data_IF_082712549745
#
_entry.id   IF_082712549745
#
_cell.length_a   1.000
_cell.length_b   1.000
_cell.length_c   1.000
_cell.angle_alpha   90.00
_cell.angle_beta   90.00
_cell.angle_gamma   90.00
#
_symmetry.space_group_name_H-M   'P 1'
#
loop_
_entity.id
_entity.type
_entity.pdbx_description
1 polymer ?
#
# COMPACT_ATOMS: atom_id res chain seq x y z
N UNK A 1 -16.74 -0.35 23.90
CA UNK A 1 -15.02 -0.70 24.14
C UNK A 1 -14.52 0.61 23.46
N UNK A 2 -13.93 1.13 24.46
CA UNK A 2 -13.09 2.42 23.88
C UNK A 2 -11.99 1.45 22.71
N UNK A 3 -12.41 1.23 21.48
CA UNK A 3 -11.04 1.02 20.67
C UNK A 3 -10.03 2.04 20.59
N UNK A 4 -8.81 1.18 21.07
CA UNK A 4 -7.49 1.91 20.50
C UNK A 4 -7.41 2.65 20.16
N UNK A 5 -7.28 4.23 19.62
CA UNK A 5 -6.99 4.57 18.43
C UNK A 5 -6.23 4.45 17.57
N UNK A 6 -5.42 2.99 17.60
CA UNK A 6 -4.29 2.43 17.04
C UNK A 6 -4.44 2.92 14.89
N UNK A 7 -3.69 2.92 14.78
CA UNK A 7 -4.28 2.72 13.31
C UNK A 7 -4.02 1.44 13.02
N UNK A 8 -4.89 0.70 12.43
CA UNK A 8 -4.84 -1.01 11.96
C UNK A 8 -5.38 -1.24 10.75
N UNK A 9 -4.93 -2.23 9.72
CA UNK A 9 -5.52 -2.44 8.76
C UNK A 9 -6.64 -3.20 8.91
N UNK A 10 -8.27 -2.62 8.48
CA UNK A 10 -9.17 -3.04 8.99
C UNK A 10 -9.39 -4.14 8.65
N UNK A 11 -10.25 -5.24 9.47
CA UNK A 11 -10.83 -6.58 9.18
C UNK A 11 -11.40 -6.99 7.72
N UNK A 12 -11.84 -6.09 7.45
CA UNK A 12 -12.12 -6.52 6.39
C UNK A 12 -12.03 -6.21 5.02
N UNK A 13 -10.61 -5.49 4.82
CA UNK A 13 -9.41 -5.62 4.02
C UNK A 13 -9.24 -6.92 3.60
N UNK A 14 -9.14 -6.91 2.28
CA UNK A 14 -8.56 -8.29 1.32
C UNK A 14 -6.95 -8.18 1.36
N UNK A 15 -6.52 -9.89 1.89
CA UNK A 15 -5.15 -9.82 2.26
C UNK A 15 -4.67 -10.60 1.02
N UNK A 16 -3.60 -10.56 1.00
CA UNK A 16 -2.15 -11.22 -0.39
C UNK A 16 -2.01 -12.58 0.29
N UNK A 17 -1.62 -12.96 -0.85
CA UNK A 17 -1.15 -13.23 -1.71
C UNK A 17 -2.41 -13.00 -3.15
N UNK A 18 -2.01 -12.42 -4.10
CA UNK A 18 -2.92 -12.28 -4.86
C UNK A 18 -3.43 -14.29 -5.34
N UNK A 19 -4.79 -14.69 -4.92
CA UNK A 19 -5.02 -16.22 -5.79
C UNK A 19 -4.35 -16.37 -6.95
N UNK A 20 -4.21 -15.31 -7.96
CA UNK A 20 -3.68 -16.02 -9.09
C UNK A 20 -2.02 -16.70 -8.69
N UNK A 21 -1.92 -17.74 -8.97
CA UNK A 21 -0.51 -18.11 -7.94
C UNK A 21 0.25 -18.09 -8.89
N UNK A 22 1.72 -17.46 -8.63
CA UNK A 22 2.99 -17.11 -9.20
C UNK A 22 3.11 -15.93 -9.86
N UNK A 23 2.33 -15.14 -9.75
CA UNK A 23 2.62 -13.77 -10.31
C UNK A 23 3.71 -13.08 -9.98
N UNK A 24 4.11 -13.40 -8.68
CA UNK A 24 5.91 -12.65 -8.79
C UNK A 24 6.06 -11.15 -7.80
N UNK A 25 4.28 -10.60 -7.87
CA UNK A 25 4.28 -9.07 -7.48
C UNK A 25 3.40 -9.08 -6.25
N UNK A 26 3.49 -8.58 -4.95
CA UNK A 26 3.31 -8.22 -3.92
C UNK A 26 1.77 -7.71 -4.49
N UNK A 27 0.94 -8.38 -3.33
CA UNK A 27 -0.14 -7.20 -3.32
C UNK A 27 -0.70 -7.33 -1.45
N UNK A 28 -1.38 -6.37 -1.50
CA UNK A 28 -1.78 -5.06 -2.14
C UNK A 28 -0.90 -3.76 -1.86
N UNK A 29 -0.64 -3.24 -2.88
CA UNK A 29 -0.14 -2.20 -3.39
C UNK A 29 0.19 -1.27 -2.28
N UNK A 30 -0.62 -0.32 -1.46
CA UNK A 30 -0.30 0.31 -0.28
C UNK A 30 -1.75 0.45 0.17
N UNK A 31 -1.41 1.53 1.46
CA UNK A 31 -2.58 1.61 2.29
C UNK A 31 -3.11 2.94 2.54
N UNK A 32 -4.36 3.27 2.49
CA UNK A 32 -4.93 4.26 2.64
C UNK A 32 -6.23 4.24 3.70
N UNK A 33 -6.58 5.75 3.95
CA UNK A 33 -7.46 5.66 5.05
C UNK A 33 -8.72 5.16 4.89
N UNK A 34 -9.35 4.47 5.24
CA UNK A 34 -10.85 3.40 4.41
C UNK A 34 -11.93 3.44 5.79
N UNK A 35 -11.66 3.62 7.00
CA UNK A 35 -12.72 3.31 7.75
C UNK A 35 -13.40 5.02 8.34
N UNK A 36 -14.75 4.78 8.59
CA UNK A 36 -15.28 6.06 8.88
C UNK A 36 -15.13 7.78 8.78
N UNK A 37 -14.99 7.08 7.36
CA UNK A 37 -14.93 8.34 6.32
C UNK A 37 -15.31 8.80 5.63
N UNK A 38 -16.17 10.44 6.44
CA UNK A 38 -16.63 11.34 5.69
C UNK A 38 -16.80 11.63 4.21
N UNK A 39 -18.20 11.32 3.84
CA UNK A 39 -18.14 11.89 1.87
C UNK A 39 -19.65 12.53 1.58
N UNK A 40 -19.35 13.19 0.51
CA UNK A 40 -20.71 13.42 0.24
C UNK A 40 -21.70 12.67 0.01
N UNK A 41 -23.09 12.69 -0.13
CA UNK A 41 -23.99 11.96 -0.53
C UNK A 41 -25.23 12.50 -1.64
N UNK A 42 -25.28 11.64 -1.61
CA UNK A 42 -26.62 12.33 -2.89
C UNK A 42 -28.30 12.52 -1.75
N UNK A 43 -28.52 13.96 -1.63
CA UNK A 43 -29.76 14.53 -1.06
C UNK A 43 -30.87 13.31 -1.05
N UNK A 44 -31.18 12.52 -1.77
CA UNK A 44 -31.93 11.81 -2.22
C UNK A 44 -31.73 9.92 -1.66
N UNK A 45 -30.72 10.06 -1.19
CA UNK A 45 -30.36 8.98 -0.74
C UNK A 45 -30.10 8.89 1.09
N UNK A 46 -30.50 10.23 1.24
CA UNK A 46 -30.37 10.99 2.75
C UNK A 46 -31.46 9.76 3.66
N UNK A 47 -31.11 9.14 4.47
CA UNK A 47 -32.24 7.99 5.37
C UNK A 47 -33.42 8.84 5.40
N UNK A 48 -34.48 8.86 5.62
CA UNK A 48 -35.66 9.47 6.13
C UNK A 48 -35.60 8.89 7.58
N UNK A 49 -35.31 9.86 8.55
CA UNK A 49 -35.70 8.90 10.08
C UNK A 49 -36.81 8.91 10.54
N UNK A 50 -37.42 7.79 10.92
CA UNK A 50 -38.76 7.64 11.74
C UNK A 50 -37.64 7.60 12.82
N UNK A 51 -38.27 8.48 13.82
CA UNK A 51 -37.98 9.33 15.28
C UNK A 51 -37.51 8.25 16.25
N UNK A 52 -37.19 7.33 15.79
CA UNK A 52 -36.67 6.24 16.95
C UNK A 52 -34.47 6.07 16.97
N UNK A 53 -34.22 6.58 15.88
CA UNK A 53 -32.71 6.12 15.88
C UNK A 53 -31.65 7.53 16.34
N UNK A 54 -32.28 8.52 16.97
CA UNK A 54 -31.15 9.75 17.52
C UNK A 54 -30.25 9.20 17.82
N UNK A 55 -30.22 8.40 19.25
CA UNK A 55 -28.73 8.88 20.12
C UNK A 55 -27.39 8.43 19.48
N UNK A 56 -27.39 7.71 18.38
CA UNK A 56 -25.43 7.68 18.44
C UNK A 56 -24.74 8.52 17.95
N UNK A 57 -24.97 9.72 17.24
CA UNK A 57 -23.89 10.41 16.70
C UNK A 57 -23.99 11.58 17.08
N UNK A 58 -24.67 11.73 18.31
CA UNK A 58 -24.18 13.17 19.00
C UNK A 58 -23.36 12.79 20.74
N UNK A 59 -22.79 11.70 20.57
CA UNK A 59 -21.92 11.38 21.58
C UNK A 59 -20.88 11.52 21.13
N UNK A 60 -20.33 11.26 19.82
CA UNK A 60 -18.70 11.04 19.47
C UNK A 60 -18.65 12.19 19.14
N UNK A 61 -19.31 13.62 18.72
CA UNK A 61 -18.95 14.96 18.38
C UNK A 61 -18.59 15.76 19.12
N UNK A 62 -18.46 15.55 20.48
CA UNK A 62 -17.90 15.62 22.41
C UNK A 62 -16.05 15.88 22.04
N UNK A 63 -15.80 15.06 21.62
CA UNK A 63 -14.18 14.79 21.43
C UNK A 63 -13.49 16.11 20.35
N UNK A 64 -14.58 16.86 19.21
CA UNK A 64 -13.97 17.55 18.26
C UNK A 64 -14.16 19.05 19.08
N UNK A 65 -13.82 19.61 19.83
CA UNK A 65 -13.66 20.99 19.87
C UNK A 65 -12.07 21.66 20.01
N UNK A 66 -11.74 21.69 18.81
CA UNK A 66 -10.27 22.39 18.82
C UNK A 66 -10.73 23.62 18.94
N UNK A 67 -9.79 24.78 20.45
CA UNK A 67 -10.50 26.41 20.33
C UNK A 67 -9.21 26.80 19.39
N UNK A 68 -10.09 28.02 18.75
CA UNK A 68 -9.73 28.74 17.82
C UNK A 68 -9.33 30.15 18.91
N UNK A 69 -8.07 30.55 18.83
CA UNK A 69 -7.78 31.40 19.79
C UNK A 69 -8.04 32.72 19.47
N UNK A 70 -9.18 33.35 19.47
CA UNK A 70 -9.58 34.79 19.34
C UNK A 70 -11.05 34.91 18.98
N UNK A 71 -12.08 34.28 19.50
CA UNK A 71 -12.90 34.59 19.09
C UNK A 71 -13.82 34.40 20.72
N UNK A 72 -14.77 35.64 21.00
CA UNK A 72 -15.21 36.37 22.26
C UNK A 72 -16.32 35.11 23.00
N UNK A 73 -16.21 34.99 23.82
CA UNK A 73 -17.05 33.84 24.86
C UNK A 73 -18.58 34.72 24.79
N UNK A 74 -19.03 33.43 24.10
CA UNK A 74 -20.30 33.31 23.88
C UNK A 74 -20.85 31.88 24.82
N UNK A 75 -21.63 32.27 25.74
CA UNK A 75 -21.95 31.05 26.71
C UNK A 75 -23.13 30.20 26.37
N UNK A 76 -22.57 28.82 26.13
CA UNK A 76 -22.91 28.01 25.79
C UNK A 76 -24.13 27.17 26.89
N UNK A 77 -25.13 27.58 27.03
CA UNK A 77 -26.17 26.93 27.98
C UNK A 77 -25.44 25.07 27.57
N UNK A 78 -26.17 24.79 28.70
CA UNK A 78 -25.35 23.18 29.38
C UNK A 78 -26.99 22.68 28.42
N UNK A 79 -26.82 22.08 27.41
CA UNK A 79 -28.16 21.24 26.74
C UNK A 79 -28.50 20.29 27.92
N UNK A 80 -30.11 20.32 28.77
CA UNK A 80 -30.54 18.99 29.23
C UNK A 80 -31.92 18.78 29.08
N UNK A 81 -31.70 17.54 28.72
CA UNK A 81 -32.52 16.66 27.61
C UNK A 81 -33.25 15.76 28.45
N UNK A 82 -34.02 16.71 29.53
CA UNK A 82 -35.18 16.38 30.70
C UNK A 82 -36.48 17.33 30.58
N UNK A 83 -36.50 17.93 29.66
CA UNK A 83 -37.33 19.04 29.23
C UNK A 83 -37.75 19.88 27.95
N UNK A 84 -37.58 18.73 27.04
CA UNK A 84 -38.70 19.01 25.68
C UNK A 84 -39.74 18.32 25.16
N UNK A 85 -40.77 19.28 25.39
CA UNK A 85 -42.20 18.57 25.16
C UNK A 85 -42.12 18.40 23.37
N UNK A 86 -42.24 16.94 23.13
CA UNK A 86 -42.00 16.37 21.36
C UNK A 86 -43.69 16.80 21.14
N UNK A 87 -44.49 17.66 21.38
CA UNK A 87 -45.44 17.58 20.55
C UNK A 87 -45.61 19.19 19.82
N UNK A 88 -45.85 19.18 18.81
CA UNK A 88 -45.55 20.09 17.56
C UNK A 88 -44.28 20.20 16.21
N UNK A 89 -43.35 19.44 16.44
CA UNK A 89 -42.52 19.56 15.65
C UNK A 89 -42.18 18.98 14.53
N UNK A 90 -42.98 19.13 13.82
CA UNK A 90 -42.63 18.41 12.06
C UNK A 90 -41.56 18.15 11.93
N UNK A 91 -40.89 16.62 11.30
CA UNK A 91 -39.41 16.96 11.22
C UNK A 91 -38.91 17.71 9.88
N UNK A 92 -38.45 18.25 10.78
CA UNK A 92 -37.32 19.32 9.24
C UNK A 92 -36.71 18.19 8.52
N UNK A 93 -36.87 17.90 7.56
CA UNK A 93 -36.40 17.09 6.73
C UNK A 93 -34.79 17.87 6.32
N UNK A 94 -33.95 16.93 7.41
CA UNK A 94 -32.54 17.50 7.31
C UNK A 94 -31.97 16.92 6.22
N UNK A 95 -31.85 17.01 5.57
CA UNK A 95 -31.18 16.19 4.16
C UNK A 95 -30.15 16.39 3.97
N UNK A 96 -29.43 14.89 4.78
CA UNK A 96 -27.94 14.74 4.79
C UNK A 96 -27.10 15.07 3.35
N UNK A 97 -26.49 15.99 3.37
CA UNK A 97 -25.30 15.49 2.37
C UNK A 97 -24.00 15.38 2.43
N UNK A 98 -23.92 14.60 3.63
CA UNK A 98 -22.69 14.03 3.92
C UNK A 98 -23.08 12.73 4.53
N UNK A 99 -22.29 11.69 4.87
CA UNK A 99 -22.19 10.21 4.83
C UNK A 99 -20.99 9.88 5.58
N UNK A 100 -21.12 8.96 6.45
CA UNK A 100 -19.63 8.00 7.08
C UNK A 100 -19.88 7.24 6.56
N UNK A 101 -18.50 6.09 5.57
CA UNK A 101 -18.55 5.15 5.87
C UNK A 101 -17.25 4.73 5.57
N UNK A 102 -17.60 2.81 5.63
CA UNK A 102 -15.80 2.27 5.94
C UNK A 102 -16.03 1.65 4.68
N UNK A 103 -14.65 0.89 3.75
CA UNK A 103 -14.53 0.61 2.91
C UNK A 103 -13.25 0.25 2.53
N UNK A 104 -12.26 -0.57 1.66
CA UNK A 104 -11.54 -0.65 0.71
C UNK A 104 -12.11 0.68 -0.98
N UNK A 105 -13.18 0.87 -0.54
CA UNK A 105 -14.28 1.95 -1.27
C UNK A 105 -13.60 3.42 -1.11
N UNK A 106 -13.48 3.16 -0.01
CA UNK A 106 -13.21 4.45 1.05
C UNK A 106 -12.00 4.83 0.86
N UNK A 107 -11.25 3.83 1.07
CA UNK A 107 -9.70 3.55 0.89
C UNK A 107 -9.04 4.41 -0.51
N UNK A 108 -9.44 3.60 -1.46
CA UNK A 108 -8.98 3.74 -3.11
C UNK A 108 -8.79 5.54 -3.77
N UNK A 109 -10.38 5.90 -3.04
CA UNK A 109 -9.91 7.37 -3.66
C UNK A 109 -8.73 8.64 -3.26
N UNK A 110 -8.60 8.17 -1.86
CA UNK A 110 -6.98 8.51 -1.55
C UNK A 110 -6.30 8.46 -2.22
N UNK A 111 -5.37 7.50 -2.26
CA UNK A 111 -3.87 7.00 -3.28
C UNK A 111 -4.57 7.81 -4.59
N UNK A 112 -5.31 7.66 -5.34
CA UNK A 112 -6.14 8.21 -6.44
C UNK A 112 -5.80 9.88 -6.49
N UNK A 113 -6.37 10.42 -5.51
CA UNK A 113 -6.19 11.76 -5.59
C UNK A 113 -4.76 12.39 -5.10
N UNK A 114 -4.06 11.78 -4.56
CA UNK A 114 -2.44 11.74 -4.03
C UNK A 114 -2.17 11.59 -5.27
N UNK A 115 -2.49 10.43 -6.27
CA UNK A 115 -1.68 10.23 -7.50
C UNK A 115 -2.22 11.35 -8.26
N UNK A 116 -2.79 11.90 -8.62
CA UNK A 116 -3.33 13.43 -9.74
C UNK A 116 -2.66 15.06 -9.07
N UNK A 117 -2.46 14.51 -8.11
CA UNK A 117 -2.23 15.60 -7.42
C UNK A 117 -0.21 15.73 -8.19
N UNK A 118 0.68 14.38 -7.71
CA UNK A 118 1.73 13.91 -8.25
C UNK A 118 2.13 14.22 -9.32
N UNK A 119 0.73 13.65 -10.10
CA UNK A 119 0.64 13.46 -11.84
C UNK A 119 0.59 15.25 -12.09
N UNK A 120 0.40 16.30 -11.37
CA UNK A 120 0.46 17.44 -11.57
C UNK A 120 1.57 17.94 -11.15
N UNK A 121 2.16 17.85 -10.37
CA UNK A 121 3.52 18.11 -9.94
C UNK A 121 4.64 17.67 -10.75
N UNK A 122 4.64 16.07 -11.54
CA UNK A 122 5.20 15.73 -12.07
C UNK A 122 4.37 15.21 -13.40
N UNK A 123 4.40 16.06 -14.40
CA UNK A 123 3.79 15.75 -15.68
C UNK A 123 4.07 14.64 -16.79
N UNK A 124 5.81 14.59 -16.81
CA UNK A 124 5.81 13.43 -17.18
C UNK A 124 5.89 12.12 -16.46
N UNK A 125 6.19 12.20 -15.63
CA UNK A 125 5.94 11.06 -14.46
C UNK A 125 4.78 10.04 -15.56
N UNK A 126 5.41 8.96 -15.28
CA UNK A 126 4.44 7.34 -16.23
C UNK A 126 3.53 7.01 -14.83
N UNK A 127 2.33 6.10 -15.11
CA UNK A 127 1.73 5.85 -14.00
C UNK A 127 2.32 4.87 -12.94
N UNK A 128 3.27 4.27 -13.39
CA UNK A 128 4.43 3.68 -12.47
C UNK A 128 5.33 3.92 -12.01
N UNK A 129 5.85 5.38 -12.14
CA UNK A 129 6.83 6.42 -11.43
C UNK A 129 5.80 6.84 -10.12
N UNK A 130 4.75 7.34 -10.59
CA UNK A 130 3.61 7.79 -9.35
C UNK A 130 3.66 7.16 -8.69
N UNK A 131 3.12 5.74 -9.36
CA UNK A 131 2.90 4.42 -8.00
C UNK A 131 4.48 4.12 -7.30
N UNK A 132 5.68 3.89 -8.29
CA UNK A 132 6.97 3.69 -7.19
C UNK A 132 7.04 5.13 -6.05
N UNK A 133 6.79 6.23 -6.07
CA UNK A 133 6.85 7.56 -5.53
C UNK A 133 6.38 7.07 -4.26
N UNK A 134 5.03 6.99 -4.58
CA UNK A 134 3.96 6.58 -3.36
C UNK A 134 4.05 5.39 -2.84
N UNK A 135 4.55 4.27 -2.68
CA UNK A 135 5.64 2.63 -2.42
C UNK A 135 6.16 3.25 -1.65
N UNK A 136 7.21 3.62 -2.61
CA UNK A 136 8.66 3.90 -1.95
C UNK A 136 9.08 4.87 -0.50
N UNK A 137 7.79 5.30 -0.34
CA UNK A 137 8.21 6.85 0.25
C UNK A 137 6.94 6.41 1.78
N UNK A 138 6.24 5.07 1.30
CA UNK A 138 4.85 4.87 2.54
C UNK A 138 5.42 4.87 3.95
N UNK A 139 4.61 5.14 4.85
CA UNK A 139 5.20 4.74 6.31
C UNK A 139 4.66 3.49 7.15
N UNK A 140 5.09 2.87 7.36
CA UNK A 140 5.04 1.36 8.23
C UNK A 140 4.87 1.41 9.37
N UNK A 141 4.98 2.92 10.22
CA UNK A 141 4.59 2.94 11.62
C UNK A 141 3.44 4.38 11.66
N UNK A 142 3.33 4.69 12.71
CA UNK A 142 2.34 5.55 12.85
C UNK A 142 3.64 6.79 13.08
N UNK A 143 2.76 8.11 12.85
CA UNK A 143 3.79 9.23 13.73
C UNK A 143 4.44 9.45 15.31
N UNK A 144 3.98 8.20 15.82
CA UNK A 144 4.22 8.13 17.02
C UNK A 144 5.21 6.91 17.37
N UNK A 145 5.70 6.38 16.45
CA UNK A 145 6.39 5.66 16.02
C UNK A 145 5.84 3.53 16.45
N UNK A 146 4.36 3.56 16.81
CA UNK A 146 4.01 2.54 17.05
C UNK A 146 3.71 1.85 15.42
N UNK A 147 4.15 0.51 15.47
CA UNK A 147 3.31 -0.64 13.89
C UNK A 147 2.08 -0.48 13.81
N UNK A 148 1.79 -0.26 12.64
CA UNK A 148 0.47 -0.79 12.04
C UNK A 148 -0.10 -1.77 12.31
N UNK A 149 -0.69 -2.24 12.90
CA UNK A 149 -1.31 -3.14 13.45
C UNK A 149 -2.58 -3.94 12.44
N UNK A 150 -2.65 -5.11 12.56
CA UNK A 150 -3.95 -5.83 12.02
C UNK A 150 -4.87 -6.17 12.83
N UNK A 151 -6.38 -5.51 12.43
CA UNK A 151 -7.14 -5.19 13.53
C UNK A 151 -7.85 -7.01 13.84
N UNK A 152 -7.27 -7.39 13.15
CA UNK A 152 -8.26 -9.15 13.17
C UNK A 152 -7.48 -9.68 14.05
N UNK A 153 -6.00 -9.59 14.36
CA UNK A 153 -5.27 -10.46 15.25
C UNK A 153 -5.00 -9.59 16.75
N UNK A 154 -4.10 -7.74 16.03
CA UNK A 154 -3.90 -7.26 17.12
C UNK A 154 -2.43 -7.29 17.09
N UNK A 155 -1.63 -7.80 16.03
CA UNK A 155 -0.04 -7.66 15.82
C UNK A 155 0.18 -6.86 14.80
N UNK A 156 1.51 -6.76 14.85
CA UNK A 156 1.81 -5.70 13.54
C UNK A 156 1.30 -6.55 12.21
N UNK A 157 0.66 -5.72 11.18
CA UNK A 157 0.34 -6.03 9.82
C UNK A 157 1.35 -6.06 9.27
N UNK A 158 0.98 -7.44 8.32
CA UNK A 158 2.34 -8.00 7.51
C UNK A 158 2.00 -7.30 6.09
N UNK A 159 3.04 -7.40 5.45
CA UNK A 159 3.09 -6.62 3.83
C UNK A 159 1.78 -7.00 2.96
N UNK A 160 1.58 -8.53 3.38
CA UNK A 160 0.26 -9.12 2.62
C UNK A 160 -0.93 -8.32 2.98
N UNK A 161 -1.22 -7.51 3.90
CA UNK A 161 -2.33 -6.40 4.91
C UNK A 161 -1.82 -5.05 4.19
N UNK A 162 -0.66 -5.09 4.05
CA UNK A 162 -0.69 -3.17 4.07
C UNK A 162 0.38 -2.62 2.69
N UNK A 163 0.74 -4.17 2.42
CA UNK A 163 1.50 -3.36 1.19
C UNK A 163 2.64 -2.62 1.61
N UNK A 164 3.26 -1.71 0.44
CA UNK A 164 4.53 -0.56 1.26
C UNK A 164 4.51 -0.06 2.53
N UNK A 165 2.98 0.49 2.73
CA UNK A 165 2.57 0.94 3.78
C UNK A 165 1.29 2.08 3.86
N UNK A 166 1.14 2.53 5.00
CA UNK A 166 0.27 3.48 4.67
C UNK A 166 0.96 5.00 3.84
N UNK A 167 0.09 5.51 2.58
CA UNK A 167 0.79 6.55 2.00
C UNK A 167 0.86 7.79 2.40
N UNK A 168 2.46 8.04 2.12
CA UNK A 168 2.92 9.63 2.27
C UNK A 168 2.48 10.62 1.20
N UNK A 169 1.83 11.71 1.21
CA UNK A 169 2.09 12.62 0.17
C UNK A 169 3.25 13.30 0.04
N UNK A 170 3.36 14.13 1.24
CA UNK A 170 4.40 14.97 1.55
C UNK A 170 5.86 14.13 0.74
N UNK A 171 5.89 13.04 1.07
CA UNK A 171 7.64 12.24 0.86
C UNK A 171 7.13 11.75 -0.74
N UNK A 172 6.12 11.59 -0.99
CA UNK A 172 6.12 10.86 -2.57
C UNK A 172 5.78 12.54 -3.76
N UNK A 173 6.37 13.73 -3.39
CA UNK A 173 6.29 14.25 -4.33
C UNK A 173 8.11 14.33 -4.57
N UNK A 174 8.62 14.12 -3.74
CA UNK A 174 10.52 14.04 -3.96
C UNK A 174 11.00 12.54 -3.44
N UNK A 175 10.45 11.77 -4.44
CA UNK A 175 10.84 10.04 -3.80
C UNK A 175 12.43 9.97 -4.03
N UNK A 176 13.16 10.71 -4.60
CA UNK A 176 14.33 10.09 -5.10
C UNK A 176 14.68 9.30 -6.02
N UNK A 177 14.33 8.50 -6.05
CA UNK A 177 14.75 7.26 -7.49
C UNK A 177 13.26 6.59 -7.05
N UNK A 178 12.87 6.34 -8.09
CA UNK A 178 11.31 5.26 -8.80
C UNK A 178 12.60 3.98 -9.51
N UNK A 179 11.15 3.34 -9.26
CA UNK A 179 11.05 2.07 -9.87
C UNK A 179 9.55 2.27 -11.37
N UNK A 180 10.78 2.78 -12.50
CA UNK A 180 9.70 2.72 -13.68
C UNK A 180 9.75 1.72 -14.53
N UNK A 181 8.66 1.95 -15.25
CA UNK A 181 7.70 0.54 -15.71
C UNK A 181 6.84 1.12 -17.33
N UNK A 182 7.33 0.71 -18.23
CA UNK A 182 7.14 0.96 -19.76
C UNK A 182 5.41 -0.04 -19.84
N UNK A 183 4.94 0.15 -20.94
CA UNK A 183 3.73 -0.79 -21.17
C UNK A 183 3.98 -1.90 -21.64
N UNK A 184 5.01 -1.96 -22.40
CA UNK A 184 5.99 -2.78 -23.45
C UNK A 184 6.26 -3.90 -22.11
N UNK A 185 6.80 -3.33 -21.03
CA UNK A 185 7.47 -4.20 -19.41
C UNK A 185 5.62 -4.91 -19.70
N UNK A 186 4.92 -4.45 -18.85
CA UNK A 186 3.59 -5.08 -19.01
C UNK A 186 3.33 -6.13 -19.67
N UNK A 187 3.50 -6.01 -20.87
CA UNK A 187 3.02 -6.78 -22.08
C UNK A 187 4.46 -7.94 -22.41
N UNK A 188 5.82 -7.40 -22.07
CA UNK A 188 6.77 -8.73 -21.53
C UNK A 188 6.28 -9.79 -20.63
N UNK A 189 5.96 -9.26 -18.92
CA UNK A 189 5.55 -9.95 -17.96
C UNK A 189 4.14 -10.55 -18.36
N UNK A 190 2.96 -9.94 -18.72
CA UNK A 190 2.02 -11.19 -19.18
C UNK A 190 2.36 -12.03 -20.12
N UNK A 191 2.77 -11.89 -21.05
CA UNK A 191 3.62 -12.91 -22.07
C UNK A 191 4.74 -13.88 -21.36
N UNK A 192 5.33 -13.24 -20.02
CA UNK A 192 6.02 -14.19 -19.42
C UNK A 192 5.35 -15.34 -18.50
N UNK A 193 3.88 -15.00 -18.08
CA UNK A 193 2.82 -15.62 -17.15
C UNK A 193 2.93 -16.63 -17.79
N UNK A 194 3.07 -16.78 -19.52
CA UNK A 194 2.45 -17.97 -20.27
C UNK A 194 1.21 -17.76 -21.06
N UNK A 195 0.50 -16.52 -20.46
CA UNK A 195 -1.06 -16.21 -21.69
C UNK A 195 -0.40 -16.42 -22.83
N UNK A 196 -1.18 -16.56 -24.26
CA UNK A 196 -1.16 -16.51 -25.51
C UNK A 196 -1.45 -14.92 -25.98
N UNK A 197 -1.77 -15.32 -26.90
CA UNK A 197 -1.28 -14.26 -28.03
C UNK A 197 -3.24 -13.37 -28.20
N UNK A 198 -3.87 -14.27 -27.93
CA UNK A 198 -5.68 -13.89 -27.83
C UNK A 198 -5.48 -13.14 -26.92
N UNK A 199 -5.08 -13.68 -25.81
CA UNK A 199 -5.77 -13.31 -24.49
C UNK A 199 -4.71 -11.84 -24.02
N UNK A 200 -3.16 -11.86 -24.37
CA UNK A 200 -2.76 -10.06 -24.78
C UNK A 200 -3.03 -9.25 -25.12
N UNK A 201 -3.84 -9.46 -26.69
CA UNK A 201 -4.41 -8.87 -26.99
C UNK A 201 -5.89 -8.15 -27.08
N UNK A 202 -6.25 -8.72 -26.37
CA UNK A 202 -7.59 -8.90 -25.62
C UNK A 202 -7.53 -7.80 -24.72
N UNK A 203 -6.61 -7.71 -23.92
CA UNK A 203 -6.13 -6.90 -22.46
C UNK A 203 -5.29 -5.70 -22.93
N UNK A 204 -4.81 -5.49 -23.96
CA UNK A 204 -4.09 -4.44 -24.57
C UNK A 204 -5.13 -3.74 -25.29
N UNK A 205 -5.69 -2.96 -24.89
CA UNK A 205 -6.86 -1.70 -25.71
C UNK A 205 -6.04 -0.65 -26.67
N UNK A 206 -7.06 -0.66 -27.46
CA UNK A 206 -6.65 0.33 -28.61
C UNK A 206 -5.69 1.47 -27.60
N UNK A 207 -4.81 2.13 -28.41
CA UNK A 207 -4.81 2.02 -29.66
C UNK A 207 -3.17 1.10 -29.90
N UNK A 208 -3.29 0.24 -28.97
CA UNK A 208 -1.84 -0.56 -29.24
C UNK A 208 -2.10 -1.59 -30.38
N UNK A 209 -0.82 -1.98 -30.71
CA UNK A 209 -0.94 -2.63 -32.23
C UNK A 209 -0.65 -4.27 -31.01
N UNK A 210 -1.37 -5.35 -31.95
CA UNK A 210 -1.38 -6.58 -31.38
C UNK A 210 0.12 -6.63 -31.33
N UNK A 211 0.46 -8.00 -30.61
CA UNK A 211 1.99 -8.18 -30.06
C UNK A 211 1.82 -9.92 -30.11
N UNK A 212 2.84 -10.37 -30.80
CA UNK A 212 2.97 -11.61 -30.43
C UNK A 212 4.02 -12.17 -29.21
N UNK A 213 3.41 -12.96 -28.31
CA UNK A 213 4.22 -13.53 -27.02
C UNK A 213 5.74 -14.07 -27.53
N UNK A 214 5.72 -14.37 -28.59
CA UNK A 214 7.15 -15.19 -29.33
C UNK A 214 7.96 -13.74 -29.81
N UNK A 215 7.61 -12.95 -30.26
CA UNK A 215 8.36 -11.59 -30.87
C UNK A 215 9.06 -10.92 -30.02
N UNK A 216 8.11 -10.84 -28.45
CA UNK A 216 8.37 -10.20 -27.26
C UNK A 216 9.95 -10.76 -25.82
N UNK A 217 10.31 -10.12 -25.69
CA UNK A 217 11.52 -10.77 -24.33
C UNK A 217 10.25 -10.54 -23.21
N UNK A 218 10.04 -12.15 -22.94
CA UNK A 218 9.25 -12.40 -21.33
C UNK A 218 10.25 -11.84 -20.62
N UNK A 219 9.22 -11.29 -19.34
CA UNK A 219 9.76 -11.16 -18.01
C UNK A 219 9.31 -11.86 -17.22
N UNK A 220 9.63 -12.74 -16.00
CA UNK A 220 9.54 -13.74 -14.90
C UNK A 220 8.90 -12.28 -13.95
N UNK A 221 7.76 -12.63 -13.62
CA UNK A 221 7.27 -12.13 -11.91
C UNK A 221 7.87 -11.37 -11.26
N UNK A 222 8.70 -12.29 -10.96
CA UNK A 222 9.86 -11.30 -9.66
C UNK A 222 10.46 -10.54 -10.37
N UNK A 223 10.80 -10.39 -11.64
CA UNK A 223 12.20 -9.55 -12.19
C UNK A 223 11.15 -7.93 -13.16
N UNK A 224 9.64 -8.21 -13.18
CA UNK A 224 9.09 -6.77 -12.87
C UNK A 224 9.80 -6.28 -12.44
N UNK A 225 10.03 -4.61 -12.94
CA UNK A 225 10.92 -3.82 -12.35
C UNK A 225 10.05 -3.01 -11.07
N UNK A 226 9.36 -3.76 -10.24
CA UNK A 226 8.25 -3.40 -9.60
C UNK A 226 8.91 -3.18 -7.88
N UNK A 227 8.35 -1.71 -7.12
CA UNK A 227 8.78 -1.28 -5.92
C UNK A 227 8.79 -1.86 -5.42
N UNK A 228 8.83 -3.74 -5.06
CA UNK A 228 8.98 -4.57 -3.90
C UNK A 228 9.08 -6.36 -4.45
N UNK A 229 9.49 -6.67 -3.70
CA UNK A 229 9.88 -8.38 -3.96
C UNK A 229 9.29 -9.07 -3.26
N UNK A 230 8.70 -9.93 -4.00
CA UNK A 230 7.75 -11.39 -3.29
C UNK A 230 9.06 -12.17 -4.29
N UNK A 231 9.26 -13.43 -3.71
CA UNK A 231 10.25 -14.22 -4.26
C UNK A 231 9.93 -15.62 -3.50
N UNK A 232 10.13 -16.80 -4.29
CA UNK A 232 9.73 -18.21 -3.93
C UNK A 232 10.96 -19.16 -3.51
N UNK A 233 11.52 -19.45 -2.03
CA UNK A 233 12.85 -20.12 -2.60
C UNK A 233 12.03 -21.66 -1.89
N UNK A 234 13.10 -22.73 -2.27
CA UNK A 234 12.33 -24.11 -2.08
C UNK A 234 13.85 -24.86 -1.40
N UNK A 235 13.64 -26.31 -1.37
CA UNK A 235 15.18 -27.05 -1.28
C UNK A 235 15.93 -27.47 -2.72
N UNK A 236 14.91 -27.11 -3.67
CA UNK A 236 15.45 -27.44 -5.11
C UNK A 236 16.24 -26.22 -5.56
N UNK A 237 15.42 -24.89 -5.02
CA UNK A 237 16.00 -23.49 -5.31
C UNK A 237 15.90 -22.91 -4.55
N UNK A 238 17.17 -23.41 -3.09
CA UNK A 238 17.57 -22.54 -2.05
C UNK A 238 17.53 -21.32 -2.10
N UNK A 239 18.65 -20.36 -3.40
CA UNK A 239 18.74 -19.27 -3.81
C UNK A 239 17.68 -18.69 -5.36
N UNK A 240 17.76 -17.29 -5.00
CA UNK A 240 17.24 -16.63 -6.14
C UNK A 240 17.51 -15.60 -6.36
N UNK A 241 18.22 -14.83 -7.97
CA UNK A 241 18.22 -13.83 -7.95
C UNK A 241 17.12 -12.91 -8.44
N UNK A 242 16.86 -11.46 -8.20
CA UNK A 242 16.40 -10.52 -9.06
C UNK A 242 16.76 -9.44 -9.43
N UNK A 243 16.26 -8.77 -10.11
CA UNK A 243 16.90 -7.49 -11.38
C UNK A 243 15.90 -6.52 -11.30
N UNK A 244 16.75 -5.38 -11.12
CA UNK A 244 15.79 -3.90 -10.89
C UNK A 244 16.54 -2.94 -11.16
N UNK A 245 15.72 -1.64 -12.16
CA UNK A 245 16.22 -0.74 -12.44
C UNK A 245 16.32 0.60 -11.94
N UNK A 246 16.32 1.62 -11.22
CA UNK A 246 15.86 2.65 -10.33
C UNK A 246 16.33 3.96 -11.18
N UNK A 247 15.33 4.95 -10.95
CA UNK A 247 15.81 6.09 -12.22
C UNK A 247 16.13 7.15 -10.95
N UNK A 248 16.96 8.03 -11.13
CA UNK A 248 17.19 9.31 -10.06
C UNK A 248 16.07 10.09 -11.16
N UNK A 249 15.81 10.74 -9.71
CA UNK A 249 14.34 12.13 -9.87
C UNK A 249 14.66 12.76 -8.84
N UNK A 250 15.44 12.60 -8.15
CA UNK A 250 16.18 13.97 -6.83
C UNK A 250 16.95 14.57 -7.97
N UNK A 251 18.15 14.64 -7.24
CA UNK A 251 19.30 16.12 -7.28
C UNK A 251 19.98 14.69 -8.65
N UNK A 252 21.18 15.86 -9.25
CA UNK A 252 21.75 15.01 -10.56
C UNK A 252 23.02 14.59 -9.67
N UNK A 253 23.77 14.79 -8.81
CA UNK A 253 24.81 14.24 -7.98
C UNK A 253 24.32 13.89 -6.56
N UNK A 254 24.02 12.26 -7.15
CA UNK A 254 23.28 11.93 -5.58
C UNK A 254 24.10 10.59 -5.08
N UNK A 255 24.26 9.85 -3.75
CA UNK A 255 25.00 8.70 -4.05
C UNK A 255 24.01 8.11 -2.60
N UNK A 256 23.75 6.69 -3.41
CA UNK A 256 22.53 5.93 -2.38
C UNK A 256 23.40 4.38 -1.82
N UNK A 257 22.91 3.94 -0.86
CA UNK A 257 23.65 3.31 0.01
C UNK A 257 22.41 2.10 0.45
N UNK A 258 22.17 1.01 -0.01
CA UNK A 258 21.97 -0.07 0.37
C UNK A 258 21.72 -0.67 1.90
N UNK A 259 20.77 -0.50 2.33
CA UNK A 259 20.49 -0.98 3.92
C UNK A 259 19.43 -2.13 3.84
N UNK A 260 19.78 -3.50 4.64
CA UNK A 260 18.51 -4.34 4.44
C UNK A 260 18.30 -4.99 5.63
N UNK A 261 17.05 -5.01 5.93
CA UNK A 261 16.57 -6.16 7.03
C UNK A 261 16.29 -7.19 6.15
N UNK A 262 17.29 -7.99 6.83
CA UNK A 262 16.58 -9.46 5.80
C UNK A 262 15.69 -10.04 6.60
N UNK A 263 14.84 -11.23 5.94
CA UNK A 263 13.50 -11.96 6.19
C UNK A 263 14.93 -13.16 6.80
N UNK A 264 13.76 -13.75 8.23
CA UNK A 264 14.16 -14.17 8.93
C UNK A 264 14.64 -15.58 8.08
N UNK A 265 15.98 -16.53 8.44
CA UNK A 265 16.25 -17.21 7.89
C UNK A 265 16.61 -17.26 6.73
N UNK A 266 16.77 -15.98 5.91
CA UNK A 266 16.93 -15.78 4.62
C UNK A 266 18.08 -14.77 4.63
N UNK A 267 19.02 -15.18 3.80
CA UNK A 267 20.49 -13.81 3.40
C UNK A 267 20.26 -13.30 2.53
N UNK A 268 20.13 -11.90 2.44
CA UNK A 268 19.79 -10.68 1.48
C UNK A 268 21.14 -10.00 0.92
N UNK A 269 21.68 -10.26 -0.53
CA UNK A 269 22.91 -9.42 -0.84
C UNK A 269 22.19 -8.62 -1.96
N UNK A 270 22.73 -7.35 -1.98
CA UNK A 270 22.24 -6.14 -3.27
C UNK A 270 23.74 -6.17 -3.92
N UNK A 271 23.65 -5.85 -4.85
CA UNK A 271 25.04 -5.35 -5.93
C UNK A 271 24.50 -5.06 -7.02
N UNK A 272 25.39 -4.05 -7.39
CA UNK A 272 26.53 -2.96 -6.00
C UNK A 272 25.04 -2.76 -5.15
N UNK A 273 25.95 -2.46 -4.06
CA UNK A 273 25.19 -2.36 -2.69
C UNK A 273 25.44 -0.67 -2.28
N UNK A 274 26.20 -0.04 -3.66
CA UNK A 274 26.31 1.68 -3.58
C UNK A 274 25.80 1.99 -4.87
N UNK A 275 24.75 2.73 -5.13
CA UNK A 275 24.34 3.82 -6.78
C UNK A 275 25.26 5.26 -6.70
N UNK A 276 25.27 5.60 -7.66
CA UNK A 276 26.21 7.02 -7.48
C UNK A 276 25.47 7.33 -9.04
N UNK A 277 24.59 8.52 -8.92
CA UNK A 277 24.35 9.05 -10.21
C UNK A 277 24.61 10.43 -10.24
N UNK A 278 25.56 11.02 -11.37
CA UNK A 278 25.78 11.97 -11.81
C UNK A 278 24.59 13.29 -12.45
N UNK A 279 23.37 12.80 -12.79
CA UNK A 279 22.31 13.20 -13.21
C UNK A 279 21.14 13.20 -13.30
N UNK A 280 20.42 13.66 -13.51
CA UNK A 280 18.82 13.55 -13.18
C UNK A 280 18.37 12.86 -14.27
N UNK A 281 17.43 11.39 -14.10
CA UNK A 281 16.87 10.62 -15.04
C UNK A 281 18.07 9.73 -15.50
N UNK A 282 19.08 9.76 -14.51
CA UNK A 282 20.04 8.57 -15.26
C UNK A 282 19.27 7.02 -14.18
N UNK A 283 19.83 6.03 -15.09
CA UNK A 283 18.85 4.91 -14.88
C UNK A 283 20.23 3.95 -14.20
N UNK A 284 20.14 2.93 -12.47
CA UNK A 284 21.15 2.13 -12.96
C UNK A 284 20.16 1.42 -12.17
N UNK A 285 20.71 -0.34 -12.62
CA UNK A 285 20.46 -1.68 -12.98
C UNK A 285 21.35 -2.13 -11.08
N UNK A 286 20.86 -2.90 -10.60
CA UNK A 286 20.77 -3.34 -9.16
C UNK A 286 20.22 -4.98 -9.36
N UNK A 287 20.85 -6.25 -8.32
CA UNK A 287 20.68 -7.50 -8.15
C UNK A 287 20.40 -7.07 -6.86
N UNK A 288 19.16 -8.53 -6.35
CA UNK A 288 18.98 -8.91 -5.26
C UNK A 288 19.33 -10.24 -5.31
N UNK A 289 19.86 -10.76 -4.36
CA UNK A 289 20.36 -12.23 -4.62
C UNK A 289 19.81 -12.83 -2.68
N UNK A 290 18.41 -13.78 -3.10
CA UNK A 290 17.67 -14.48 -1.89
C UNK A 290 18.33 -15.75 -1.40
N UNK A 291 18.89 -16.23 -0.41
CA UNK A 291 19.43 -17.00 -0.46
C UNK A 291 18.67 -17.62 1.28
N UNK A 292 18.61 -18.92 1.01
CA UNK A 292 18.34 -19.90 2.15
C UNK A 292 18.90 -20.01 3.05
N UNK A 293 19.06 -19.69 4.44
CA UNK A 293 20.04 -20.40 5.47
C UNK A 293 20.15 -21.44 6.01
N UNK A 294 20.76 -22.02 6.03
CA UNK A 294 21.06 -23.63 5.89
C UNK A 294 20.63 -23.66 7.37
N UNK A 295 19.85 -24.84 8.02
CA UNK A 295 19.76 -25.14 9.83
C UNK A 295 18.41 -25.49 9.89
N UNK A 296 17.68 -24.91 9.34
CA UNK A 296 15.61 -24.93 9.49
C UNK A 296 14.82 -25.65 7.91
N UNK A 297 14.69 -26.75 7.81
CA UNK A 297 13.80 -27.23 6.89
C UNK A 297 12.58 -26.58 6.34
N UNK A 298 12.24 -25.47 7.33
CA UNK A 298 11.26 -24.22 7.16
C UNK A 298 11.38 -23.26 7.27
N UNK A 299 10.77 -22.58 6.61
CA UNK A 299 11.05 -20.86 6.51
C UNK A 299 10.15 -20.30 7.97
N UNK A 300 10.25 -20.35 9.40
CA UNK A 300 9.30 -20.25 10.51
C UNK A 300 9.17 -18.40 10.32
N UNK A 301 7.82 -18.67 10.49
CA UNK A 301 7.49 -17.08 11.34
C UNK A 301 7.49 -17.49 12.64
N UNK A 302 7.56 -16.57 13.45
CA UNK A 302 7.97 -16.35 14.93
C UNK A 302 6.56 -15.85 15.29
N UNK A 303 5.33 -17.21 15.45
CA UNK A 303 3.86 -16.59 15.74
C UNK A 303 3.66 -17.88 16.55
N UNK A 304 2.95 -17.92 17.58
CA UNK A 304 1.72 -19.06 17.95
C UNK A 304 0.56 -19.19 17.69
N UNK A 305 0.20 -19.18 16.83
CA UNK A 305 -1.44 -19.65 16.20
C UNK A 305 -1.57 -20.43 15.02
N UNK A 306 -2.40 -21.27 15.34
CA UNK A 306 -2.18 -22.55 14.48
C UNK A 306 -3.57 -22.40 12.77
N UNK A 307 -4.20 -21.17 13.04
CA UNK A 307 -4.91 -20.25 11.66
C UNK A 307 -3.87 -19.50 11.17
N UNK A 308 -2.66 -19.05 11.01
CA UNK A 308 -1.64 -18.46 10.49
C UNK A 308 -0.45 -19.62 9.69
N UNK A 309 -0.40 -20.85 10.11
CA UNK A 309 -0.03 -21.90 10.13
C UNK A 309 0.26 -22.13 8.23
N UNK A 310 -0.66 -21.88 8.01
CA UNK A 310 -0.85 -21.78 6.35
C UNK A 310 -0.03 -21.36 5.60
N UNK A 311 0.61 -20.13 6.02
CA UNK A 311 1.89 -19.66 4.82
C UNK A 311 2.83 -19.21 5.83
N UNK A 312 3.90 -19.78 5.54
CA UNK A 312 5.16 -19.88 5.62
C UNK A 312 5.98 -19.32 5.44
N UNK A 313 5.80 -17.78 5.72
CA UNK A 313 6.40 -16.12 4.96
C UNK A 313 7.40 -15.49 5.43
N UNK A 314 8.35 -15.15 5.64
CA UNK A 314 8.67 -14.23 6.41
C UNK A 314 9.22 -12.98 5.26
N UNK A 315 9.29 -11.75 6.60
CA UNK A 315 9.27 -10.67 5.78
C UNK A 315 10.58 -9.54 6.31
N UNK A 316 10.66 -8.84 5.39
CA UNK A 316 12.07 -7.91 5.26
C UNK A 316 12.47 -6.11 4.72
N UNK A 317 12.62 -5.79 4.71
CA UNK A 317 13.11 -4.83 3.31
C UNK A 317 14.33 -3.86 2.91
N UNK A 318 14.24 -3.48 1.76
CA UNK A 318 15.59 -2.82 1.43
C UNK A 318 15.04 -1.31 1.64
N UNK A 319 16.17 -0.58 1.42
CA UNK A 319 16.25 0.96 1.64
C UNK A 319 17.61 0.91 0.53
N UNK A 320 17.06 2.16 -0.08
CA UNK A 320 18.26 2.89 -0.59
C UNK A 320 18.31 4.43 0.16
N UNK A 321 19.51 5.01 0.79
CA UNK A 321 19.24 5.67 1.51
C UNK A 321 20.67 6.64 1.08
N UNK A 322 20.31 8.28 1.29
CA UNK A 322 21.09 9.20 0.93
C UNK A 322 20.96 10.09 1.90
N UNK A 323 21.27 11.08 1.96
CA UNK A 323 21.10 12.07 3.49
C UNK A 323 20.09 12.70 3.17
N UNK A 324 19.06 12.74 1.91
CA UNK A 324 17.67 13.01 1.81
C UNK A 324 16.54 11.81 1.80
N UNK A 325 16.72 11.11 1.23
CA UNK A 325 15.59 10.24 0.64
C UNK A 325 16.04 8.83 1.38
N UNK A 326 14.95 8.09 1.84
CA UNK A 326 15.62 6.69 2.32
C UNK A 326 14.02 6.08 1.08
N UNK A 327 14.33 5.08 0.02
CA UNK A 327 13.55 4.79 -0.99
C UNK A 327 13.51 3.43 -0.23
N UNK A 328 11.88 2.71 0.16
CA UNK A 328 11.86 1.17 0.43
C UNK A 328 11.37 0.83 -0.19
N UNK A 329 11.72 -0.45 -0.38
CA UNK A 329 11.10 -1.42 -0.75
C UNK A 329 11.09 -2.93 -0.18
N UNK A 330 9.57 -3.48 0.05
CA UNK A 330 8.85 -4.67 0.96
C UNK A 330 9.93 -5.96 0.56
N UNK A 331 10.11 -6.42 1.15
CA UNK A 331 10.47 -8.27 0.31
C UNK A 331 9.48 -9.07 1.49
N UNK A 332 8.92 -9.79 0.68
CA UNK A 332 8.34 -11.27 0.54
C UNK A 332 9.00 -12.24 0.88
N UNK A 333 9.27 -13.64 1.47
CA UNK A 333 9.41 -14.70 0.77
C UNK A 333 8.83 -15.73 0.95
N UNK A 334 8.18 -16.53 0.12
CA UNK A 334 7.69 -17.69 0.55
C UNK A 334 8.15 -18.87 0.20
N UNK A 335 8.35 -19.74 1.79
CA UNK A 335 8.39 -21.20 2.03
C UNK A 335 7.78 -21.73 -0.03
N UNK A 336 8.45 -22.18 -0.67
CA UNK A 336 7.90 -22.74 -2.12
C UNK A 336 7.40 -24.36 -1.86
N UNK A 337 7.17 -24.98 -0.49
CA UNK A 337 6.54 -25.81 -0.21
C UNK A 337 4.72 -25.48 0.20
N UNK A 338 4.62 -24.46 0.06
CA UNK A 338 3.30 -23.60 -0.18
C UNK A 338 2.47 -23.76 -1.56
N UNK A 339 1.59 -24.53 -1.26
CA UNK A 339 0.78 -24.40 -2.82
C UNK A 339 0.01 -22.93 -1.97
N UNK A 340 -0.15 -22.71 -3.06
CA UNK A 340 -0.77 -21.24 -3.20
C UNK A 340 -1.90 -21.40 -3.95
N UNK A 341 -3.22 -21.84 -2.96
CA UNK A 341 -4.43 -21.95 -3.65
C UNK A 341 -5.44 -21.07 -3.47
#
# INVERSE_FOLDING_TARGET
MDRDPRPAIAEYSSRGPCNMSNLGVLKPDITGHGTSIVAAIPSSSSPRRNASEAPLLLQELKHFIIPVPGSVAGTIKSYNSSKVNLQGVTASERTRTFGMFSGTSMSAPHPSGIAAVLKKARPQWSPSAIKSAMMTTADVTHPDGTQIADDTTGLPASYFLMGAGLVNPTKALDPGLIYDLTAMDYISFVCGLGYDDNYVNEIIAQPMQNVSCASVTKIAGRDLNYPSFLVTLTAAAPEVEVRRTVTNVGEASSVYTAEVIPPNGVAVEVVPNRLQFGSVNQRMEFRVRFRRMGGSPTISSSGTQPELQERRTVEGSLRWVSDKHSVRSPIVVLDGTLNLV
#
